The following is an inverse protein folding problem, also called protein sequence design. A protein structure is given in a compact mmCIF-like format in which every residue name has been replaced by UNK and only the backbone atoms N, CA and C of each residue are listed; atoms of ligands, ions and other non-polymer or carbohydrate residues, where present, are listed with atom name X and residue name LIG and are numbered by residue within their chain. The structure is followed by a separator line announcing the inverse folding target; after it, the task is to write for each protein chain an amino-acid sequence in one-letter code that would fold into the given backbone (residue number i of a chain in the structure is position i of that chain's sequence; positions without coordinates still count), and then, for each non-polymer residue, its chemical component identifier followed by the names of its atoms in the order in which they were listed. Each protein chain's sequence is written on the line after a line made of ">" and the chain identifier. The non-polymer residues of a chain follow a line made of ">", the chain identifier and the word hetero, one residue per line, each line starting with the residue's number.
data_IF_887913963868
#
_entry.id   IF_887913963868
#
_cell.length_a   1.000
_cell.length_b   1.000
_cell.length_c   1.000
_cell.angle_alpha   90.00
_cell.angle_beta   90.00
_cell.angle_gamma   90.00
#
_symmetry.space_group_name_H-M   'P 1'
#
loop_
_entity.id
_entity.type
_entity.pdbx_description
1 polymer ?
#
# COMPACT_ATOMS: atom_id res chain seq x y z
N UNK A 1 -8.26 6.13 38.57
CA UNK A 1 -9.48 6.89 38.17
C UNK A 1 -9.52 7.48 37.43
N UNK A 2 -10.23 7.10 36.08
CA UNK A 2 -10.65 8.11 34.57
C UNK A 2 -11.64 7.37 33.98
N UNK A 3 -13.01 8.46 34.16
CA UNK A 3 -14.28 7.62 34.30
C UNK A 3 -14.16 7.29 32.08
N UNK A 4 -14.34 6.02 31.85
CA UNK A 4 -14.66 6.39 30.33
C UNK A 4 -16.39 6.35 30.12
N UNK A 5 -16.45 7.57 29.67
CA UNK A 5 -17.93 7.97 29.27
C UNK A 5 -18.09 7.23 28.34
N UNK A 6 -19.33 6.76 28.42
CA UNK A 6 -20.46 5.81 27.58
C UNK A 6 -21.00 6.34 27.04
N UNK A 7 -20.37 7.03 25.80
CA UNK A 7 -20.53 7.80 24.13
C UNK A 7 -21.38 6.83 23.77
N UNK A 8 -22.54 6.55 22.86
CA UNK A 8 -23.73 6.36 21.97
C UNK A 8 -22.34 5.96 20.92
N UNK A 9 -21.73 4.95 20.96
CA UNK A 9 -20.25 4.80 20.24
C UNK A 9 -21.52 3.80 18.89
N UNK A 10 -21.91 3.61 17.98
CA UNK A 10 -21.99 2.77 16.74
C UNK A 10 -21.30 1.71 16.58
N UNK A 11 -20.21 1.88 16.68
CA UNK A 11 -18.93 1.25 16.18
C UNK A 11 -18.03 0.82 17.18
N UNK A 12 -16.94 -0.50 17.18
CA UNK A 12 -16.36 -0.54 18.62
C UNK A 12 -15.31 0.46 18.25
N UNK A 13 -14.18 0.48 19.52
CA UNK A 13 -13.72 1.50 19.85
C UNK A 13 -12.36 1.85 18.79
N UNK A 14 -11.67 0.20 17.94
CA UNK A 14 -10.83 0.02 17.21
C UNK A 14 -11.27 0.47 15.83
N UNK A 15 -12.61 1.09 15.83
CA UNK A 15 -12.95 1.64 14.44
C UNK A 15 -13.07 3.35 14.83
N UNK A 16 -14.27 3.07 15.72
CA UNK A 16 -14.56 4.79 15.87
C UNK A 16 -13.93 5.48 17.06
N UNK A 17 -12.98 4.73 17.56
CA UNK A 17 -12.33 5.78 18.57
C UNK A 17 -11.42 6.40 18.39
N UNK A 18 -10.43 7.00 19.40
CA UNK A 18 -8.84 7.72 19.37
C UNK A 18 -9.89 9.19 19.23
N UNK A 19 -8.38 9.89 19.39
CA UNK A 19 -8.38 11.39 19.15
C UNK A 19 -9.28 12.22 18.12
N UNK A 20 -9.25 11.39 17.09
CA UNK A 20 -9.71 11.88 15.73
C UNK A 20 -11.22 10.86 15.69
N UNK A 21 -11.69 10.31 16.34
CA UNK A 21 -13.31 9.09 15.72
C UNK A 21 -12.23 8.20 14.83
N UNK A 22 -11.07 8.32 14.63
CA UNK A 22 -10.40 7.35 13.24
C UNK A 22 -10.36 5.99 13.59
N UNK A 23 -10.63 5.52 14.89
CA UNK A 23 -10.03 4.19 16.05
C UNK A 23 -8.88 4.75 16.58
N UNK A 24 -8.42 3.52 17.16
CA UNK A 24 -7.79 3.46 17.98
C UNK A 24 -6.05 3.62 17.02
N UNK A 25 -4.75 4.54 17.69
CA UNK A 25 -3.94 4.71 17.34
C UNK A 25 -3.07 3.48 17.83
N UNK A 26 -3.04 3.06 18.81
CA UNK A 26 -2.53 1.37 19.17
C UNK A 26 -2.30 0.71 19.05
N UNK A 27 -3.61 0.30 18.40
CA UNK A 27 -4.67 -1.18 17.75
C UNK A 27 -3.41 -1.66 16.27
N UNK A 28 -2.85 -2.78 16.55
CA UNK A 28 -1.96 -3.53 15.82
C UNK A 28 -3.21 -5.07 15.24
N UNK A 29 -4.01 -4.66 15.38
CA UNK A 29 -5.06 -5.92 13.87
C UNK A 29 -5.49 -5.26 13.24
N UNK A 30 -5.28 -6.29 12.18
CA UNK A 30 -5.81 -6.07 10.93
C UNK A 30 -6.73 -6.40 10.23
N UNK A 31 -7.78 -5.58 9.29
CA UNK A 31 -8.72 -6.27 9.15
C UNK A 31 -8.63 -6.76 7.54
N UNK A 32 -9.52 -7.42 7.39
CA UNK A 32 -9.15 -8.22 5.72
C UNK A 32 -8.97 -7.31 4.73
N UNK A 33 -9.15 -6.18 4.59
CA UNK A 33 -9.17 -5.30 3.69
C UNK A 33 -7.13 -4.76 3.78
N UNK A 34 -7.55 -4.85 5.43
CA UNK A 34 -5.75 -3.92 5.26
C UNK A 34 -5.02 -5.12 4.81
N UNK A 35 -5.21 -6.73 5.10
CA UNK A 35 -4.58 -7.86 4.62
C UNK A 35 -4.24 -8.19 2.94
N UNK A 36 -5.79 -8.03 2.44
CA UNK A 36 -5.70 -8.47 1.45
C UNK A 36 -5.36 -7.38 0.24
N UNK A 37 -5.53 -6.07 0.43
CA UNK A 37 -5.48 -4.98 -0.41
C UNK A 37 -4.36 -4.07 -0.44
N UNK A 38 -4.56 -3.77 1.40
CA UNK A 38 -3.32 -2.21 1.28
C UNK A 38 -2.21 -2.81 1.59
N UNK A 39 -1.34 -3.98 2.94
CA UNK A 39 -0.47 -4.11 2.38
C UNK A 39 -0.03 -4.93 0.95
N UNK A 40 -0.38 -5.77 0.50
CA UNK A 40 -0.11 -5.84 -0.68
C UNK A 40 0.41 -4.72 -1.97
N UNK A 41 -0.51 -3.46 -1.93
CA UNK A 41 -0.87 -2.50 -2.67
C UNK A 41 0.59 -1.96 -2.20
N UNK A 42 0.59 -1.62 -0.57
CA UNK A 42 2.06 -1.31 -0.48
C UNK A 42 3.41 -2.05 -1.27
N UNK A 43 3.54 -3.05 -0.47
CA UNK A 43 4.64 -4.67 -1.20
C UNK A 43 4.63 -3.87 -2.80
N UNK A 44 3.02 -3.61 -3.60
CA UNK A 44 4.02 -3.25 -4.89
C UNK A 44 4.37 -2.30 -5.48
N UNK A 45 4.09 -1.32 -4.48
CA UNK A 45 4.38 0.08 -4.71
C UNK A 45 5.98 0.14 -4.77
N UNK A 46 6.07 -0.35 -3.23
CA UNK A 46 7.83 -0.37 -2.81
C UNK A 46 8.50 -1.36 -3.50
N UNK A 47 8.40 -2.41 -4.16
CA UNK A 47 8.86 -3.58 -5.03
C UNK A 47 9.12 -2.99 -6.23
N UNK A 48 8.22 -1.76 -6.70
CA UNK A 48 8.74 -0.98 -8.17
C UNK A 48 9.64 -0.35 -8.03
N UNK A 49 9.72 0.29 -6.56
CA UNK A 49 10.73 1.34 -6.16
C UNK A 49 11.98 0.91 -5.88
N UNK A 50 11.97 -0.35 -4.93
CA UNK A 50 13.26 -0.68 -4.25
C UNK A 50 14.11 -2.01 -4.97
N UNK A 51 12.98 -3.18 -5.76
CA UNK A 51 13.69 -4.44 -6.18
C UNK A 51 13.29 -4.48 -7.49
N UNK A 52 12.07 -4.04 -8.06
CA UNK A 52 12.13 -3.71 -9.53
C UNK A 52 11.99 -2.75 -10.31
N UNK A 53 12.59 -1.95 -10.05
CA UNK A 53 13.36 -0.48 -10.57
C UNK A 53 13.54 -1.17 -12.09
N UNK A 54 14.62 -1.80 -12.70
CA UNK A 54 14.76 -2.24 -13.65
C UNK A 54 13.71 -2.81 -14.43
N UNK A 55 12.96 -3.64 -14.34
CA UNK A 55 11.89 -4.25 -15.12
C UNK A 55 10.74 -2.85 -14.84
N UNK A 56 10.73 -2.23 -13.90
CA UNK A 56 9.71 -0.85 -14.24
C UNK A 56 10.21 0.07 -15.28
N UNK A 57 11.17 0.02 -16.06
CA UNK A 57 12.17 1.10 -16.12
C UNK A 57 11.71 0.57 -17.81
N UNK A 58 12.55 -0.62 -17.88
CA UNK A 58 12.64 -1.45 -19.31
C UNK A 58 10.97 -1.54 -19.72
N UNK A 59 10.17 -2.29 -18.79
CA UNK A 59 8.95 -1.91 -19.28
C UNK A 59 8.13 -0.98 -19.52
N UNK A 60 8.29 0.53 -18.50
CA UNK A 60 7.96 1.78 -19.67
C UNK A 60 8.72 2.61 -20.87
N UNK A 61 9.97 2.02 -20.76
CA UNK A 61 11.01 2.36 -22.31
C UNK A 61 9.93 1.66 -23.65
N UNK A 62 9.82 0.30 -23.58
CA UNK A 62 8.85 -0.20 -24.40
C UNK A 62 7.37 -0.23 -24.36
N UNK A 63 7.13 0.37 -23.15
CA UNK A 63 5.72 1.06 -23.36
C UNK A 63 5.28 2.33 -23.94
N UNK A 64 6.66 2.80 -24.16
CA UNK A 64 6.80 4.53 -24.94
C UNK A 64 6.97 4.32 -26.31
N UNK A 65 7.98 3.33 -26.51
CA UNK A 65 8.16 2.82 -27.94
C UNK A 65 6.94 2.43 -28.93
N UNK A 66 6.27 1.12 -28.10
CA UNK A 66 5.75 0.92 -28.71
C UNK A 66 3.66 1.20 -28.68
N UNK A 67 3.67 2.08 -27.81
CA UNK A 67 2.42 2.22 -27.88
C UNK A 67 1.54 1.94 -27.65
N UNK A 68 0.26 2.25 -28.78
CA UNK A 68 -0.81 1.17 -28.47
C UNK A 68 -0.14 -0.70 -28.90
N UNK A 69 0.42 -1.06 -29.56
CA UNK A 69 1.50 -2.20 -29.75
C UNK A 69 1.95 -2.93 -28.28
N UNK A 70 1.97 -2.29 -27.47
CA UNK A 70 2.52 -2.71 -26.24
C UNK A 70 1.94 -4.00 -25.80
N UNK A 71 0.56 -4.86 -25.74
CA UNK A 71 0.43 -5.67 -25.04
C UNK A 71 0.77 -6.63 -26.07
N UNK A 72 1.03 -6.73 -27.29
CA UNK A 72 1.90 -7.83 -28.08
C UNK A 72 3.11 -7.44 -28.11
N UNK A 73 4.00 -6.33 -28.10
CA UNK A 73 5.41 -6.49 -28.59
C UNK A 73 6.01 -6.47 -27.06
N UNK A 74 5.77 -5.37 -26.07
CA UNK A 74 6.30 -5.60 -24.59
C UNK A 74 5.77 -6.92 -23.93
N UNK A 75 5.11 -7.82 -23.90
CA UNK A 75 4.84 -9.06 -23.64
C UNK A 75 5.98 -9.57 -22.57
N UNK A 76 7.10 -9.81 -23.22
CA UNK A 76 8.23 -10.87 -22.80
C UNK A 76 8.93 -9.18 -21.65
N UNK A 77 8.83 -8.17 -21.65
CA UNK A 77 9.30 -6.84 -20.56
C UNK A 77 8.66 -7.03 -19.54
N UNK A 78 7.01 -7.35 -19.73
CA UNK A 78 5.71 -7.08 -18.92
C UNK A 78 5.73 -8.76 -18.42
N UNK A 79 6.09 -10.06 -18.41
CA UNK A 79 6.53 -10.93 -17.60
C UNK A 79 7.63 -11.03 -17.01
N UNK A 80 8.70 -10.33 -17.06
CA UNK A 80 9.78 -10.32 -16.38
C UNK A 80 9.58 -9.08 -15.40
N UNK A 81 8.77 -8.20 -15.75
CA UNK A 81 8.01 -7.45 -14.27
C UNK A 81 7.17 -8.06 -13.55
N UNK A 82 6.61 -8.86 -13.83
CA UNK A 82 5.53 -9.64 -13.62
C UNK A 82 6.01 -10.57 -12.57
N UNK A 83 7.40 -11.37 -12.85
CA UNK A 83 8.12 -12.51 -12.31
C UNK A 83 8.94 -11.74 -10.73
N UNK A 84 9.48 -10.56 -11.23
CA UNK A 84 9.67 -9.68 -10.21
C UNK A 84 9.11 -9.64 -9.28
N UNK A 85 7.75 -8.77 -9.24
CA UNK A 85 6.58 -8.49 -8.42
C UNK A 85 6.17 -9.64 -7.21
N UNK A 86 5.82 -10.73 -7.86
CA UNK A 86 5.89 -11.89 -7.43
C UNK A 86 6.50 -12.50 -6.91
N UNK A 87 7.95 -12.80 -7.47
CA UNK A 87 9.12 -13.05 -6.13
C UNK A 87 9.14 -12.09 -4.91
N UNK A 88 9.04 -10.52 -5.19
CA UNK A 88 8.60 -9.55 -3.93
C UNK A 88 7.28 -10.25 -3.07
N UNK A 89 6.27 -10.73 -3.65
CA UNK A 89 5.12 -11.25 -2.87
C UNK A 89 5.45 -12.16 -1.67
N UNK A 90 6.25 -13.60 -2.35
CA UNK A 90 6.68 -14.31 -2.09
C UNK A 90 7.72 -14.14 -0.55
N UNK A 91 8.26 -13.16 -0.47
CA UNK A 91 9.28 -12.61 0.74
C UNK A 91 8.44 -12.55 1.68
N UNK A 92 8.67 -13.63 2.92
CA UNK A 92 7.98 -13.01 4.06
C UNK A 92 8.22 -11.87 4.99
N UNK A 93 9.39 -11.78 4.79
CA UNK A 93 10.55 -10.80 5.18
C UNK A 93 9.86 -9.21 5.11
N UNK A 94 9.88 -9.34 3.40
CA UNK A 94 9.42 -7.61 2.80
C UNK A 94 7.91 -7.96 3.57
N UNK A 95 7.27 -8.67 3.39
CA UNK A 95 5.56 -8.41 3.56
C UNK A 95 5.55 -7.60 5.02
N UNK A 96 6.48 -8.12 6.07
CA UNK A 96 6.03 -7.87 7.30
C UNK A 96 7.01 -6.58 7.65
N UNK A 97 8.02 -6.18 6.40
CA UNK A 97 8.13 -4.91 7.21
C UNK A 97 7.43 -3.74 6.09
N UNK A 98 6.51 -3.96 4.68
CA UNK A 98 5.49 -3.52 4.80
C UNK A 98 4.50 -3.42 5.48
N UNK A 99 4.08 -4.52 6.20
CA UNK A 99 3.11 -4.14 7.19
C UNK A 99 3.19 -3.17 8.62
N UNK A 100 4.57 -3.58 8.65
CA UNK A 100 5.12 -2.74 9.88
C UNK A 100 4.74 -0.84 9.38
N UNK A 101 5.08 -0.74 8.37
CA UNK A 101 5.23 0.68 7.93
C UNK A 101 3.92 0.77 7.43
N UNK A 102 2.83 0.41 6.93
CA UNK A 102 1.47 0.35 7.08
C UNK A 102 0.78 0.34 8.55
N UNK A 103 0.91 0.12 9.36
CA UNK A 103 0.84 -0.11 10.72
C UNK A 103 0.88 1.62 11.29
N UNK A 104 2.26 1.74 11.39
CA UNK A 104 3.27 3.41 11.29
C UNK A 104 2.50 4.07 10.58
N UNK A 105 1.85 4.15 9.02
CA UNK A 105 1.02 5.67 8.73
C UNK A 105 -0.16 5.45 9.47
N UNK A 106 -0.87 4.06 9.36
CA UNK A 106 -2.14 4.42 10.35
C UNK A 106 -2.30 5.15 11.77
N UNK A 107 -1.17 4.33 12.39
CA UNK A 107 -1.25 4.99 13.52
C UNK A 107 -0.98 6.44 13.54
N UNK A 108 -0.11 7.07 12.38
CA UNK A 108 -0.27 8.03 12.30
C UNK A 108 -1.05 9.01 12.03
N UNK A 109 -2.02 8.44 11.15
CA UNK A 109 -2.99 8.87 10.90
C UNK A 109 -4.10 9.41 10.95
N UNK A 110 -4.19 7.91 12.65
CA UNK A 110 -5.34 8.30 13.90
C UNK A 110 -4.88 8.73 15.10
N UNK A 111 -3.69 9.17 14.76
CA UNK A 111 -3.27 10.07 15.90
C UNK A 111 -3.40 11.69 15.32
N UNK A 112 -2.76 12.19 14.43
CA UNK A 112 -3.10 13.21 13.60
C UNK A 112 -4.06 13.45 12.77
N UNK A 113 -4.84 13.08 12.26
CA UNK A 113 -5.90 13.24 11.51
C UNK A 113 -5.25 13.39 9.97
N UNK A 114 -4.14 13.33 10.13
CA UNK A 114 -3.46 13.39 8.55
C UNK A 114 -2.93 12.50 7.90
N UNK A 115 -3.67 12.28 6.44
CA UNK A 115 -3.09 11.64 5.94
C UNK A 115 -1.98 11.53 5.25
N UNK A 116 -0.81 10.43 5.05
CA UNK A 116 0.40 10.63 4.51
C UNK A 116 -0.32 10.66 2.98
N UNK A 117 -0.13 11.64 2.14
CA UNK A 117 -0.15 11.39 0.71
C UNK A 117 0.64 10.61 0.16
N UNK A 118 -0.43 9.21 -0.17
CA UNK A 118 -0.63 8.30 -1.28
C UNK A 118 -0.29 9.42 -2.40
N UNK A 119 0.82 9.14 -3.05
CA UNK A 119 0.91 9.94 -4.27
C UNK A 119 -0.18 9.09 -5.21
N UNK A 120 -1.04 10.29 -5.94
CA UNK A 120 -2.06 10.08 -6.74
C UNK A 120 -1.44 9.63 -7.87
N UNK A 121 -1.50 8.38 -8.44
CA UNK A 121 -0.63 8.24 -10.08
C UNK A 121 -0.91 9.62 -10.66
N UNK A 122 -0.11 10.34 -10.55
CA UNK A 122 -0.66 11.52 -12.00
C UNK A 122 -0.15 11.07 -12.93
N UNK A 123 -1.87 11.00 -13.79
CA UNK A 123 -1.56 10.77 -15.08
C UNK A 123 -0.52 11.36 -16.16
N UNK A 124 0.57 10.88 -16.17
CA UNK A 124 1.77 11.14 -16.80
C UNK A 124 1.57 9.82 -17.97
N UNK A 125 0.80 10.21 -18.90
CA UNK A 125 0.81 10.04 -20.32
C UNK A 125 1.50 12.10 -20.24
N UNK A 126 2.45 11.85 -20.65
CA UNK A 126 3.53 13.07 -20.69
C UNK A 126 5.16 12.33 -21.31
#
# INVERSE_FOLDING_TARGET
>A
MASLAKENVVLPGTMGGGPHGLGDPDDKSLRHVETEILIPQKMKEKAKKERCAKEVKDFGDCAKDQGVLLPFMCRAVAKHLEQCLTASYKDPAFKEKCKEEYLEERSEYRRTGIKKKMKKKDAVIS
#
